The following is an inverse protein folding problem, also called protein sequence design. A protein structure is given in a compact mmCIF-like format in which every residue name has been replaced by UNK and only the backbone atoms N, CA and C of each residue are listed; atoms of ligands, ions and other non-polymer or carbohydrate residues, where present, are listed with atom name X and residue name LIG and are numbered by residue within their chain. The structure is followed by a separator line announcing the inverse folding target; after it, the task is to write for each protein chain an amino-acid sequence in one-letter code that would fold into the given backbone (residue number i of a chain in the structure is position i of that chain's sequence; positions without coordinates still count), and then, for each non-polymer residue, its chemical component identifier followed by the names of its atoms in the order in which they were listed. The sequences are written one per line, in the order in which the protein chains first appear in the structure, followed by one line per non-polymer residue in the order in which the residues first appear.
data_IF_383715924302
#
_entry.id   IF_383715924302
#
_cell.length_a   1.000
_cell.length_b   1.000
_cell.length_c   1.000
_cell.angle_alpha   90.00
_cell.angle_beta   90.00
_cell.angle_gamma   90.00
#
_symmetry.space_group_name_H-M   'P 1'
#
loop_
_entity.id
_entity.type
_entity.pdbx_description
1 polymer ?
#
# COMPACT_ATOMS: atom_id res chain seq x y z
N UNK A 1 -42.02 -24.75 8.51
CA UNK A 1 -42.74 -23.66 8.82
C UNK A 1 -41.17 -22.83 9.35
N UNK A 2 -41.36 -21.70 8.36
CA UNK A 2 -42.11 -20.31 8.13
C UNK A 2 -40.82 -19.52 9.19
N UNK A 3 -39.74 -18.88 8.49
CA UNK A 3 -39.22 -17.36 8.24
C UNK A 3 -40.40 -16.42 9.35
N UNK A 4 -39.10 -15.69 9.81
CA UNK A 4 -38.97 -14.44 9.66
C UNK A 4 -38.00 -13.56 9.68
N UNK A 5 -37.24 -12.81 9.25
CA UNK A 5 -36.40 -11.82 9.42
C UNK A 5 -36.70 -10.30 10.06
N UNK A 6 -35.98 -9.50 11.13
CA UNK A 6 -35.98 -8.20 11.17
C UNK A 6 -34.61 -7.53 11.35
N UNK A 7 -34.10 -6.93 10.44
CA UNK A 7 -33.46 -5.61 9.86
C UNK A 7 -33.65 -4.55 10.91
N UNK A 8 -32.92 -3.90 11.57
CA UNK A 8 -33.05 -2.72 12.43
C UNK A 8 -32.12 -1.56 11.90
N UNK A 9 -31.76 -1.13 11.69
CA UNK A 9 -30.91 0.57 11.49
C UNK A 9 -30.27 0.98 12.79
N UNK A 10 -28.90 1.56 12.29
CA UNK A 10 -28.49 3.06 12.31
C UNK A 10 -28.62 3.49 13.59
N UNK A 11 -28.16 3.49 14.45
CA UNK A 11 -27.83 5.56 14.89
C UNK A 11 -27.02 5.39 15.86
N UNK A 12 -26.03 6.34 16.02
CA UNK A 12 -25.03 6.79 16.82
C UNK A 12 -25.60 7.50 18.19
N UNK A 13 -24.93 7.47 19.11
CA UNK A 13 -25.02 8.08 19.75
C UNK A 13 -23.91 9.37 20.36
N UNK A 14 -23.99 10.44 20.23
CA UNK A 14 -22.83 11.54 20.20
C UNK A 14 -22.15 11.67 22.30
N UNK A 15 -21.25 11.81 21.77
CA UNK A 15 -20.73 12.40 23.57
C UNK A 15 -22.02 13.09 24.54
N UNK A 16 -21.94 12.40 25.37
CA UNK A 16 -22.91 12.91 26.67
C UNK A 16 -21.38 14.33 26.94
N UNK A 17 -22.29 15.89 27.39
CA UNK A 17 -21.56 16.76 28.02
C UNK A 17 -22.55 16.60 29.19
N UNK A 18 -21.73 16.19 30.52
CA UNK A 18 -21.93 16.40 31.63
C UNK A 18 -21.99 18.20 31.67
N UNK A 19 -23.62 18.72 32.55
CA UNK A 19 -23.85 20.29 32.24
C UNK A 19 -24.40 19.97 34.12
N UNK A 20 -23.32 20.69 34.89
CA UNK A 20 -23.95 21.49 36.23
C UNK A 20 -23.88 22.79 36.09
N UNK A 21 -24.98 23.05 36.50
CA UNK A 21 -26.14 24.16 36.66
C UNK A 21 -24.72 24.82 38.61
N UNK A 22 -25.29 26.85 38.43
CA UNK A 22 -24.09 27.29 39.31
C UNK A 22 -24.76 27.30 40.67
N UNK A 23 -23.41 27.33 41.88
CA UNK A 23 -23.93 28.49 42.73
C UNK A 23 -23.10 29.78 42.73
N UNK A 24 -23.35 30.58 42.47
CA UNK A 24 -22.88 32.46 42.42
C UNK A 24 -22.30 32.83 43.80
N UNK A 25 -21.22 33.19 44.13
CA UNK A 25 -20.23 34.23 45.03
C UNK A 25 -19.59 34.75 44.25
N UNK A 26 -19.58 36.44 44.12
CA UNK A 26 -18.49 37.05 43.52
C UNK A 26 -17.48 37.46 44.27
N UNK A 27 -16.49 37.87 43.43
CA UNK A 27 -14.99 38.29 44.25
C UNK A 27 -14.31 38.84 42.83
N UNK A 28 -14.13 39.99 42.29
CA UNK A 28 -13.80 40.69 41.69
C UNK A 28 -12.42 40.53 41.77
N UNK A 29 -12.04 40.30 40.37
CA UNK A 29 -10.83 40.42 39.59
C UNK A 29 -10.96 40.77 37.84
N UNK A 30 -10.70 41.82 37.99
CA UNK A 30 -10.70 42.11 36.50
C UNK A 30 -9.31 42.23 35.76
N UNK A 31 -9.30 41.45 35.02
CA UNK A 31 -7.67 41.22 33.63
C UNK A 31 -8.35 40.42 32.67
N UNK A 32 -8.53 41.21 31.67
CA UNK A 32 -8.17 40.89 30.13
C UNK A 32 -8.82 39.44 29.67
N UNK A 33 -9.93 39.06 29.02
CA UNK A 33 -10.32 38.46 28.09
C UNK A 33 -9.05 38.61 26.83
N UNK A 34 -8.34 37.65 26.70
CA UNK A 34 -7.65 37.10 25.74
C UNK A 34 -8.32 35.74 24.69
N UNK A 35 -9.15 36.29 23.76
CA UNK A 35 -9.66 35.37 23.09
C UNK A 35 -8.94 34.30 22.55
N UNK A 36 -7.69 33.39 22.91
CA UNK A 36 -6.99 33.03 22.03
C UNK A 36 -7.61 31.97 20.90
N UNK A 37 -8.09 32.26 19.70
CA UNK A 37 -7.92 31.50 18.43
C UNK A 37 -7.47 30.52 18.62
N UNK A 38 -8.10 29.39 18.46
CA UNK A 38 -7.90 28.03 18.43
C UNK A 38 -7.11 28.26 17.25
N UNK A 39 -5.66 27.78 17.77
CA UNK A 39 -4.90 27.72 16.43
C UNK A 39 -4.92 25.97 16.43
N UNK A 40 -5.32 25.77 15.14
CA UNK A 40 -5.38 23.99 15.03
C UNK A 40 -3.70 23.58 14.72
N UNK A 41 -2.96 23.60 15.67
CA UNK A 41 -1.75 23.08 15.64
C UNK A 41 -1.32 21.58 14.36
N UNK A 42 -1.44 22.07 13.03
CA UNK A 42 -1.21 20.59 12.58
C UNK A 42 -0.09 20.23 12.55
N UNK A 43 0.43 18.94 13.23
CA UNK A 43 1.52 18.06 13.30
C UNK A 43 2.14 18.38 11.90
N UNK A 44 3.26 18.23 12.10
CA UNK A 44 4.55 18.20 11.59
C UNK A 44 4.39 17.19 10.61
N UNK A 45 4.36 16.08 10.86
CA UNK A 45 4.38 14.90 9.62
C UNK A 45 2.80 14.94 9.11
N UNK A 46 1.44 15.16 9.47
CA UNK A 46 0.70 16.03 8.75
C UNK A 46 0.64 16.66 7.48
N UNK A 47 1.60 18.09 7.97
CA UNK A 47 2.11 18.79 6.70
C UNK A 47 3.17 18.09 6.06
N UNK A 48 4.00 17.52 6.41
CA UNK A 48 5.21 17.03 5.31
C UNK A 48 4.06 15.79 4.68
N UNK A 49 3.21 14.82 5.42
CA UNK A 49 2.27 13.40 3.94
C UNK A 49 1.49 14.85 3.59
N UNK A 50 1.03 15.71 3.51
CA UNK A 50 0.47 16.31 2.61
C UNK A 50 1.25 17.05 1.45
N UNK A 51 2.36 17.61 1.78
CA UNK A 51 3.31 18.02 1.06
C UNK A 51 3.39 16.99 -0.19
N UNK A 52 3.93 15.64 0.49
CA UNK A 52 4.77 14.43 -0.25
C UNK A 52 3.50 14.17 -0.94
N UNK A 53 2.21 14.01 -0.93
CA UNK A 53 1.08 13.58 -1.74
C UNK A 53 1.16 14.62 -2.73
N UNK A 54 1.04 16.20 -2.54
CA UNK A 54 1.28 16.82 -3.42
C UNK A 54 2.22 16.24 -4.76
N UNK A 55 3.10 15.81 -4.17
CA UNK A 55 4.31 15.68 -4.74
C UNK A 55 4.58 14.38 -5.87
N UNK A 56 3.86 13.53 -4.95
CA UNK A 56 3.27 12.31 -5.75
C UNK A 56 2.32 12.38 -6.87
N UNK A 57 1.22 13.11 -6.66
CA UNK A 57 0.52 13.60 -7.55
C UNK A 57 1.29 14.09 -8.59
N UNK A 58 1.93 15.30 -8.69
CA UNK A 58 2.25 15.76 -9.79
C UNK A 58 3.30 14.85 -10.50
N UNK A 59 4.24 14.15 -9.82
CA UNK A 59 4.78 13.08 -10.40
C UNK A 59 3.67 12.17 -11.46
N UNK A 60 3.11 11.54 -10.50
CA UNK A 60 2.15 10.08 -11.50
C UNK A 60 1.32 11.44 -12.51
N UNK A 61 0.88 12.40 -12.47
CA UNK A 61 0.61 13.38 -13.97
C UNK A 61 1.36 13.97 -14.78
N UNK A 62 2.68 13.81 -14.62
CA UNK A 62 3.28 14.49 -15.60
C UNK A 62 4.76 13.78 -16.15
N UNK A 63 4.96 12.19 -15.65
CA UNK A 63 5.41 11.46 -16.09
C UNK A 63 4.63 10.31 -16.94
N UNK A 64 5.58 9.82 -17.90
CA UNK A 64 4.76 8.52 -18.42
C UNK A 64 4.94 7.71 -17.53
N UNK A 65 4.31 6.58 -18.27
CA UNK A 65 3.93 5.18 -17.39
C UNK A 65 5.78 4.24 -17.28
N UNK A 66 6.47 4.86 -18.62
CA UNK A 66 7.68 3.83 -18.80
C UNK A 66 8.69 4.37 -17.88
N UNK A 67 8.51 6.27 -17.88
CA UNK A 67 9.41 7.18 -16.75
C UNK A 67 9.06 6.99 -15.47
N UNK A 68 7.81 6.49 -15.32
CA UNK A 68 7.53 6.15 -13.52
C UNK A 68 7.87 4.77 -13.28
N UNK A 69 8.05 4.12 -14.30
CA UNK A 69 8.90 2.40 -14.34
C UNK A 69 10.08 2.58 -13.83
N UNK A 70 10.75 3.41 -14.19
CA UNK A 70 12.35 3.78 -14.26
C UNK A 70 12.92 4.49 -12.92
N UNK A 71 11.89 5.56 -12.90
CA UNK A 71 11.63 6.27 -11.30
C UNK A 71 11.39 5.24 -9.99
N UNK A 72 10.77 4.43 -10.00
CA UNK A 72 10.14 3.68 -9.42
C UNK A 72 10.93 2.58 -9.02
N UNK A 73 11.83 2.16 -10.08
CA UNK A 73 13.12 0.91 -9.68
C UNK A 73 14.24 1.56 -9.31
N UNK A 74 14.29 2.70 -9.48
CA UNK A 74 15.57 3.43 -9.61
C UNK A 74 15.54 4.05 -7.53
N UNK A 75 14.02 4.64 -7.12
CA UNK A 75 14.07 4.59 -5.69
C UNK A 75 13.83 3.18 -5.05
N UNK A 76 13.38 2.45 -5.67
CA UNK A 76 13.19 1.00 -4.70
C UNK A 76 14.61 0.33 -4.50
N UNK A 77 15.62 0.60 -5.25
CA UNK A 77 16.56 -0.04 -5.11
C UNK A 77 17.32 1.00 -3.99
N UNK A 78 17.30 2.36 -3.91
CA UNK A 78 18.19 3.22 -3.30
C UNK A 78 17.52 2.96 -1.88
N UNK A 79 16.28 2.45 -1.71
CA UNK A 79 15.54 2.29 0.00
C UNK A 79 15.30 0.96 0.31
N UNK A 80 15.52 0.00 -0.85
CA UNK A 80 14.99 -1.24 -0.42
C UNK A 80 15.82 -2.68 -0.77
N UNK A 81 17.01 -1.61 -1.97
CA UNK A 81 17.91 -2.78 -2.81
C UNK A 81 19.26 -2.90 -1.98
N UNK A 82 19.86 -3.27 -3.19
CA UNK A 82 21.65 -3.65 -3.26
C UNK A 82 21.85 -2.23 -2.45
N UNK A 83 22.00 -1.22 -2.88
CA UNK A 83 22.17 0.39 -2.81
C UNK A 83 22.20 0.78 -1.74
N UNK A 84 20.63 0.38 -0.88
CA UNK A 84 20.54 0.82 -0.09
C UNK A 84 20.75 -0.11 1.17
N UNK A 85 21.17 -1.52 1.25
CA UNK A 85 22.28 -1.98 2.08
C UNK A 85 23.89 -1.95 2.08
N UNK A 86 24.18 -1.50 0.53
CA UNK A 86 25.84 -1.22 0.94
C UNK A 86 25.74 0.48 1.03
N UNK A 87 24.69 1.16 1.98
CA UNK A 87 25.02 2.49 2.14
C UNK A 87 24.45 2.56 3.46
N UNK A 88 24.50 1.54 4.17
CA UNK A 88 23.51 1.47 4.97
C UNK A 88 23.71 2.19 6.44
N UNK A 89 25.14 2.31 7.10
CA UNK A 89 25.69 3.04 7.50
C UNK A 89 25.62 4.80 7.62
N UNK A 90 26.02 4.83 5.91
CA UNK A 90 25.82 6.60 5.96
C UNK A 90 23.90 6.64 5.84
N UNK A 91 23.21 5.88 5.67
CA UNK A 91 21.46 5.97 5.84
C UNK A 91 21.15 6.28 7.47
N UNK A 92 21.68 5.29 8.33
CA UNK A 92 22.12 5.75 10.06
C UNK A 92 22.02 6.42 10.63
N UNK A 93 23.36 7.17 10.08
CA UNK A 93 24.06 8.52 10.25
C UNK A 93 23.40 9.82 9.43
N UNK A 94 22.15 10.06 8.53
CA UNK A 94 21.29 10.86 8.13
C UNK A 94 20.64 11.48 9.23
N UNK A 95 20.45 12.64 9.16
CA UNK A 95 19.66 13.80 9.69
C UNK A 95 18.58 14.19 9.14
N UNK A 96 17.35 14.17 9.48
CA UNK A 96 16.20 15.13 8.68
C UNK A 96 17.24 16.81 8.28
N UNK A 97 16.00 17.21 7.48
CA UNK A 97 16.58 18.66 6.69
C UNK A 97 15.81 19.56 7.76
N UNK A 98 15.40 19.22 9.07
CA UNK A 98 14.50 20.10 9.57
C UNK A 98 14.47 20.09 11.52
N UNK A 99 14.83 21.37 11.88
CA UNK A 99 14.96 21.81 13.49
C UNK A 99 13.87 21.06 14.58
N UNK A 100 12.89 20.29 13.95
CA UNK A 100 11.18 19.86 14.13
C UNK A 100 11.95 18.95 15.41
N UNK A 101 11.50 19.04 16.63
CA UNK A 101 11.81 17.68 17.62
C UNK A 101 11.06 16.50 17.22
N UNK A 102 9.64 16.94 16.49
CA UNK A 102 9.11 15.27 16.11
C UNK A 102 9.54 14.88 14.79
N UNK A 103 10.49 15.80 13.45
CA UNK A 103 11.00 15.12 12.62
C UNK A 103 12.27 14.55 13.18
N UNK A 104 13.05 14.86 14.28
CA UNK A 104 14.53 14.28 14.59
C UNK A 104 14.01 12.54 15.14
N UNK A 105 12.39 12.99 16.09
CA UNK A 105 12.44 11.69 16.36
C UNK A 105 11.76 10.42 15.64
N UNK A 106 11.34 10.49 14.67
CA UNK A 106 10.94 10.21 13.45
C UNK A 106 11.68 9.51 12.87
N UNK A 107 13.23 10.24 12.29
CA UNK A 107 13.88 9.54 11.79
C UNK A 107 15.14 8.83 12.78
N UNK A 108 14.87 8.88 14.60
CA UNK A 108 15.58 7.93 14.96
C UNK A 108 14.69 7.11 15.11
N UNK A 109 13.56 7.02 14.98
CA UNK A 109 12.77 5.94 15.06
C UNK A 109 12.68 4.67 13.87
N UNK A 110 13.13 5.26 12.77
CA UNK A 110 13.33 4.78 11.12
C UNK A 110 14.55 3.81 11.23
N UNK A 111 15.18 4.73 11.73
CA UNK A 111 16.59 4.23 11.61
C UNK A 111 17.03 2.67 13.17
N UNK A 112 16.25 3.19 14.29
CA UNK A 112 16.27 2.15 14.91
C UNK A 112 15.57 1.23 14.34
N UNK A 113 14.27 1.25 13.66
CA UNK A 113 13.49 -0.33 13.03
C UNK A 113 14.29 -0.93 11.60
N UNK A 114 15.23 0.06 10.90
CA UNK A 114 16.15 -0.38 9.73
C UNK A 114 17.05 -1.07 10.55
N UNK A 115 17.25 -1.20 11.60
CA UNK A 115 18.16 -2.03 12.41
C UNK A 115 18.18 -3.13 13.41
N UNK A 116 16.13 -3.26 13.18
CA UNK A 116 15.99 -4.46 13.96
C UNK A 116 15.51 -4.09 15.90
N UNK A 117 15.50 -2.96 15.77
CA UNK A 117 15.63 -2.50 17.08
C UNK A 117 14.53 -1.69 17.31
N UNK A 118 13.34 -1.35 17.07
CA UNK A 118 12.32 -0.93 16.78
C UNK A 118 11.24 -1.04 16.33
N UNK A 119 10.20 -0.65 16.43
CA UNK A 119 8.92 -0.84 15.57
C UNK A 119 8.83 0.11 14.07
N UNK A 120 8.22 -0.70 13.20
CA UNK A 120 7.90 0.46 12.32
C UNK A 120 7.10 1.88 12.72
N UNK A 121 7.80 2.90 12.35
CA UNK A 121 7.07 4.21 12.41
C UNK A 121 5.78 4.69 11.98
N UNK A 122 5.32 3.92 10.43
CA UNK A 122 4.53 4.16 9.69
C UNK A 122 3.15 2.59 9.84
N UNK A 123 3.20 2.00 11.33
CA UNK A 123 2.66 0.71 10.97
C UNK A 123 0.78 1.16 10.86
N UNK A 124 0.13 0.55 9.87
CA UNK A 124 -1.36 0.87 10.02
C UNK A 124 -1.26 2.27 9.20
N UNK A 125 -0.45 2.91 8.07
CA UNK A 125 -0.99 3.94 7.10
C UNK A 125 -1.46 3.44 6.18
N UNK A 126 -2.05 4.17 5.55
CA UNK A 126 -2.59 3.61 4.39
C UNK A 126 -1.90 3.65 3.07
N UNK A 127 -2.02 2.56 2.31
CA UNK A 127 -1.23 2.63 0.88
C UNK A 127 -0.76 3.42 0.33
N UNK A 128 -1.86 4.78 0.28
CA UNK A 128 -1.61 5.61 -0.33
C UNK A 128 -0.21 6.61 0.06
N UNK A 129 -0.52 6.66 1.31
CA UNK A 129 -0.20 7.74 2.27
C UNK A 129 1.44 6.52 2.25
N UNK A 130 2.00 5.55 2.56
CA UNK A 130 3.17 4.91 2.14
C UNK A 130 3.68 5.09 1.09
N UNK A 131 2.93 5.12 0.06
CA UNK A 131 3.48 5.43 -1.44
C UNK A 131 4.29 6.56 -1.69
N UNK A 132 3.44 7.92 -0.65
CA UNK A 132 3.74 9.28 -1.02
C UNK A 132 5.04 9.32 -0.39
N UNK A 133 5.28 8.64 0.81
CA UNK A 133 6.91 8.57 1.79
C UNK A 133 7.69 8.32 0.88
N UNK A 134 7.66 6.59 0.44
CA UNK A 134 8.66 6.10 0.20
C UNK A 134 8.89 6.41 -1.24
N UNK A 135 8.27 6.78 -1.95
CA UNK A 135 8.50 7.44 -3.42
C UNK A 135 8.85 8.89 -3.57
N UNK A 136 9.03 9.64 -2.34
CA UNK A 136 9.36 11.22 -2.04
C UNK A 136 11.24 10.98 -1.83
N UNK A 137 11.00 11.60 -3.59
CA UNK A 137 12.67 11.99 -3.54
C UNK A 137 13.30 12.90 -3.26
N UNK A 138 12.78 14.04 -2.88
CA UNK A 138 12.66 15.50 -2.45
C UNK A 138 13.26 15.77 -0.99
N UNK A 139 14.26 14.62 -0.44
CA UNK A 139 14.76 14.22 0.97
C UNK A 139 14.17 15.54 1.34
N UNK A 140 13.02 15.20 1.77
CA UNK A 140 11.94 15.59 3.20
C UNK A 140 11.85 14.68 4.09
N UNK A 141 12.03 12.95 3.50
CA UNK A 141 12.21 12.07 4.32
C UNK A 141 13.37 11.86 4.63
N UNK A 142 14.10 11.32 5.40
CA UNK A 142 15.09 10.46 4.95
C UNK A 142 14.71 9.05 4.57
N UNK A 143 16.27 8.42 3.83
CA UNK A 143 16.39 6.88 3.57
C UNK A 143 15.81 5.77 4.07
N UNK A 144 16.01 6.12 5.29
CA UNK A 144 15.19 5.24 6.27
C UNK A 144 14.12 5.28 6.73
N UNK A 145 13.73 6.47 6.66
CA UNK A 145 11.82 6.80 6.47
C UNK A 145 11.43 6.09 5.44
N UNK A 146 11.89 6.33 4.70
CA UNK A 146 11.06 5.81 3.16
C UNK A 146 11.30 4.61 2.89
N UNK A 147 12.52 3.48 3.53
CA UNK A 147 12.46 2.32 4.00
C UNK A 147 11.55 1.73 4.55
N UNK A 148 11.51 2.23 5.76
CA UNK A 148 10.44 1.78 6.59
C UNK A 148 8.84 2.01 5.95
N UNK A 149 8.67 3.06 5.30
CA UNK A 149 7.43 3.32 4.18
C UNK A 149 7.76 1.90 3.69
N UNK A 150 8.22 1.84 2.51
CA UNK A 150 8.26 1.14 1.77
C UNK A 150 7.96 -0.52 2.23
N UNK A 151 8.55 -0.70 3.63
CA UNK A 151 8.26 -2.07 4.08
C UNK A 151 6.96 -2.42 4.44
N UNK A 152 6.35 -1.52 5.43
CA UNK A 152 5.01 -1.07 5.86
C UNK A 152 4.22 -1.64 4.62
N UNK A 153 4.25 -1.10 3.18
CA UNK A 153 3.52 -0.76 1.99
C UNK A 153 3.67 -2.53 1.36
N UNK A 154 4.99 -2.94 1.47
CA UNK A 154 5.36 -4.10 1.56
C UNK A 154 4.61 -5.33 2.07
N UNK A 155 4.28 -5.22 3.56
CA UNK A 155 3.99 -6.32 4.89
C UNK A 155 2.19 -6.19 3.92
N UNK A 156 1.74 -5.18 4.42
CA UNK A 156 0.22 -5.06 3.87
C UNK A 156 -0.06 -5.64 2.39
N UNK A 157 0.99 -5.40 1.45
CA UNK A 157 0.91 -6.31 0.17
C UNK A 157 1.13 -7.65 0.22
N UNK A 158 1.96 -8.30 0.93
CA UNK A 158 2.25 -9.67 1.47
C UNK A 158 0.83 -10.57 2.12
N UNK A 159 0.82 -9.60 2.99
CA UNK A 159 -0.85 -9.61 3.77
C UNK A 159 -2.11 -9.98 2.88
N UNK A 160 -2.33 -9.24 2.23
CA UNK A 160 -3.47 -9.19 1.10
C UNK A 160 -2.94 -10.41 -0.05
N UNK A 161 -2.08 -10.38 -0.54
CA UNK A 161 -1.64 -11.57 -1.78
C UNK A 161 -2.16 -12.88 -0.70
N UNK A 162 -1.68 -13.21 0.36
CA UNK A 162 -1.96 -14.53 0.78
C UNK A 162 -3.26 -14.77 1.28
N UNK A 163 -3.92 -13.59 1.40
CA UNK A 163 -5.42 -13.94 1.23
C UNK A 163 -6.39 -14.10 0.30
N UNK A 164 -5.79 -12.78 -0.97
CA UNK A 164 -6.60 -13.17 -2.16
C UNK A 164 -6.04 -14.13 -2.98
N UNK A 165 -5.19 -15.31 -2.62
CA UNK A 165 -4.65 -16.80 -3.59
C UNK A 165 -5.23 -17.49 -2.60
N UNK A 166 -5.59 -17.51 -1.22
CA UNK A 166 -5.94 -18.40 -0.90
C UNK A 166 -8.00 -18.39 -0.83
N UNK A 167 -8.58 -17.04 -1.26
CA UNK A 167 -9.20 -17.14 -1.97
C UNK A 167 -10.02 -17.95 -3.02
N UNK A 168 -8.85 -17.50 -4.14
CA UNK A 168 -9.11 -17.89 -5.40
C UNK A 168 -8.62 -19.51 -5.62
N UNK A 169 -8.15 -20.05 -4.02
CA UNK A 169 -7.98 -21.68 -4.66
C UNK A 169 -9.47 -21.90 -4.02
N UNK A 170 -9.81 -21.45 -2.90
CA UNK A 170 -11.50 -22.17 -2.76
C UNK A 170 -12.45 -21.47 -3.60
N UNK A 171 -12.41 -20.63 -4.46
CA UNK A 171 -13.20 -20.48 -5.91
C UNK A 171 -12.64 -21.40 -6.40
N UNK A 172 -11.90 -21.88 -6.99
CA UNK A 172 -11.25 -22.62 -7.91
C UNK A 172 -11.74 -24.16 -7.24
N UNK A 173 -12.02 -24.49 -5.93
CA UNK A 173 -11.78 -25.64 -5.95
C UNK A 173 -13.65 -26.26 -5.72
N UNK A 174 -14.00 -25.20 -5.64
CA UNK A 174 -16.00 -25.09 -5.73
C UNK A 174 -16.41 -25.22 -6.72
N UNK A 175 -15.56 -24.36 -8.12
CA UNK A 175 -16.71 -24.07 -8.99
C UNK A 175 -15.42 -24.56 -9.95
N UNK A 176 -14.39 -24.88 -10.11
CA UNK A 176 -13.41 -24.84 -11.33
C UNK A 176 -12.82 -23.45 -11.79
N UNK A 177 -13.87 -22.23 -10.85
CA UNK A 177 -13.25 -20.71 -12.32
C UNK A 177 -12.00 -20.21 -11.13
N UNK A 178 -11.67 -19.10 -11.51
CA UNK A 178 -10.70 -17.80 -10.52
C UNK A 178 -11.60 -16.93 -11.15
N UNK A 179 -12.85 -16.46 -11.75
CA UNK A 179 -13.00 -15.28 -11.95
C UNK A 179 -13.45 -13.74 -11.02
N UNK A 180 -13.49 -14.35 -9.28
CA UNK A 180 -13.76 -13.73 -8.44
C UNK A 180 -11.91 -13.53 -8.16
N UNK A 181 -11.01 -14.06 -8.31
CA UNK A 181 -9.40 -14.40 -8.01
C UNK A 181 -8.91 -13.16 -8.76
N UNK A 182 -9.47 -13.17 -10.33
CA UNK A 182 -8.90 -12.19 -11.14
C UNK A 182 -9.16 -10.60 -11.12
N UNK A 183 -11.12 -10.68 -10.80
CA UNK A 183 -11.69 -9.52 -9.92
C UNK A 183 -11.00 -8.72 -9.38
N UNK A 184 -10.56 -9.56 -8.28
CA UNK A 184 -9.31 -8.63 -7.39
C UNK A 184 -8.33 -8.43 -7.31
N UNK A 185 -7.19 -9.19 -8.10
CA UNK A 185 -6.66 -8.62 -8.99
C UNK A 185 -6.61 -7.04 -9.88
N UNK A 186 -7.32 -7.55 -10.51
CA UNK A 186 -7.86 -6.17 -11.68
C UNK A 186 -8.15 -4.91 -10.89
N UNK A 187 -8.81 -5.17 -9.38
CA UNK A 187 -9.62 -4.27 -8.91
C UNK A 187 -8.37 -3.35 -7.86
N UNK A 188 -7.70 -4.38 -7.35
CA UNK A 188 -6.21 -3.88 -6.73
C UNK A 188 -5.31 -3.16 -7.73
N UNK A 189 -5.30 -3.53 -8.47
CA UNK A 189 -4.03 -2.97 -10.00
C UNK A 189 -4.92 -1.66 -9.97
N UNK A 190 -6.40 -1.44 -10.25
CA UNK A 190 -6.53 -0.03 -10.45
C UNK A 190 -6.39 1.11 -9.57
N UNK A 191 -6.37 0.33 -8.12
CA UNK A 191 -6.57 1.61 -7.21
C UNK A 191 -4.99 1.58 -6.29
N UNK A 192 -3.63 1.10 -7.37
CA UNK A 192 -2.64 1.30 -7.56
C UNK A 192 -2.48 2.90 -7.93
N UNK A 193 -1.48 4.04 -7.05
CA UNK A 193 -1.15 4.83 -7.63
C UNK A 193 -0.45 4.82 -9.36
N UNK A 194 -0.28 6.00 -9.90
CA UNK A 194 0.42 5.78 -11.38
C UNK A 194 1.88 4.95 -11.33
N UNK A 195 2.90 5.12 -10.39
CA UNK A 195 3.68 4.79 -10.10
C UNK A 195 4.23 3.19 -9.96
N UNK A 196 3.09 3.11 -9.11
CA UNK A 196 3.19 1.32 -9.28
C UNK A 196 2.75 0.86 -10.07
N UNK A 197 1.58 1.07 -10.91
CA UNK A 197 0.98 0.71 -11.92
C UNK A 197 1.83 0.39 -12.73
N UNK A 198 3.00 1.24 -12.88
CA UNK A 198 3.76 1.26 -14.22
C UNK A 198 5.05 0.27 -13.66
N UNK A 199 5.16 -0.37 -12.31
CA UNK A 199 6.07 -1.56 -12.07
C UNK A 199 5.53 -3.37 -12.59
N UNK A 200 3.99 -3.01 -13.44
CA UNK A 200 3.69 -4.38 -14.28
C UNK A 200 3.73 -4.07 -15.51
N UNK A 201 3.08 -5.06 -16.40
CA UNK A 201 3.01 -5.17 -17.54
C UNK A 201 2.00 -4.04 -18.18
N UNK A 202 2.65 -3.57 -19.59
CA UNK A 202 1.41 -2.39 -19.85
C UNK A 202 0.18 -2.79 -20.33
N UNK A 203 -0.23 -4.48 -20.43
CA UNK A 203 -1.05 -4.82 -20.95
C UNK A 203 -1.95 -6.04 -19.93
N UNK A 204 -1.19 -5.95 -18.60
CA UNK A 204 -1.79 -6.79 -17.97
C UNK A 204 -3.31 -6.01 -16.67
N UNK A 205 -4.06 -4.85 -17.26
CA UNK A 205 -5.47 -4.69 -16.68
C UNK A 205 -6.16 -5.35 -17.97
N UNK A 206 -5.93 -5.60 -18.98
CA UNK A 206 -6.44 -6.21 -20.30
C UNK A 206 -6.45 -7.33 -20.56
N UNK A 207 -5.80 -8.03 -19.77
CA UNK A 207 -5.06 -9.03 -19.52
C UNK A 207 -6.17 -10.06 -18.59
N UNK A 208 -6.13 -9.26 -17.51
CA UNK A 208 -6.95 -9.81 -16.25
C UNK A 208 -8.60 -9.35 -16.53
N UNK A 209 -9.06 -8.64 -17.78
CA UNK A 209 -10.27 -8.79 -17.92
C UNK A 209 -10.86 -9.67 -19.23
N UNK A 210 -9.62 -9.57 -20.02
CA UNK A 210 -9.66 -11.09 -21.18
C UNK A 210 -10.34 -11.96 -20.05
N UNK A 211 -9.20 -12.99 -18.89
CA UNK A 211 -9.72 -13.96 -18.10
C UNK A 211 -11.05 -13.99 -17.95
N UNK A 212 -11.49 -12.86 -17.21
CA UNK A 212 -12.78 -12.64 -16.01
C UNK A 212 -13.86 -13.07 -17.37
N UNK A 213 -13.50 -12.34 -18.72
CA UNK A 213 -14.65 -12.55 -19.99
C UNK A 213 -14.78 -13.72 -20.48
N UNK A 214 -13.70 -14.63 -20.40
CA UNK A 214 -13.74 -16.29 -20.55
C UNK A 214 -14.53 -16.54 -19.42
N UNK A 215 -14.68 -16.58 -18.27
CA UNK A 215 -15.25 -17.14 -17.36
C UNK A 215 -15.18 -18.86 -17.38
N UNK A 216 -13.41 -19.01 -17.34
CA UNK A 216 -12.98 -20.54 -17.89
C UNK A 216 -13.19 -21.18 -16.38
N UNK A 217 -13.87 -22.25 -16.77
CA UNK A 217 -13.76 -23.87 -15.86
C UNK A 217 -12.45 -24.55 -16.25
N UNK A 218 -11.97 -24.46 -15.65
CA UNK A 218 -10.45 -25.52 -15.28
C UNK A 218 -11.08 -27.00 -14.92
N UNK A 219 -12.33 -27.50 -14.79
CA UNK A 219 -12.36 -28.63 -13.90
C UNK A 219 -12.69 -28.96 -15.24
N UNK A 220 -14.04 -28.70 -16.23
CA UNK A 220 -14.28 -28.86 -17.54
C UNK A 220 -13.63 -28.97 -18.77
N UNK A 221 -12.41 -27.41 -18.39
CA UNK A 221 -11.68 -27.41 -19.74
C UNK A 221 -12.62 -26.64 -20.51
N UNK A 222 -13.46 -25.57 -20.40
CA UNK A 222 -14.82 -25.30 -21.23
C UNK A 222 -14.22 -23.59 -20.77
N UNK A 223 -14.79 -22.70 -22.02
CA UNK A 223 -14.93 -21.33 -21.91
C UNK A 223 -16.43 -21.18 -21.69
N UNK A 224 -17.04 -20.50 -20.46
CA UNK A 224 -18.27 -20.51 -19.97
C UNK A 224 -19.05 -19.36 -20.62
N UNK A 225 -18.27 -17.94 -20.82
CA UNK A 225 -18.39 -16.34 -20.72
C UNK A 225 -18.53 -15.91 -22.31
N UNK A 226 -18.47 -15.08 -22.63
CA UNK A 226 -18.73 -14.42 -23.74
C UNK A 226 -17.72 -14.09 -24.63
N UNK A 227 -16.37 -14.30 -24.21
CA UNK A 227 -14.93 -14.20 -24.52
C UNK A 227 -15.01 -14.97 -25.31
N UNK A 228 -15.62 -15.03 -26.72
CA UNK A 228 -15.42 -15.88 -28.32
C UNK A 228 -14.53 -17.06 -28.07
N UNK A 229 -15.07 -18.52 -28.75
CA UNK A 229 -14.89 -19.26 -29.30
C UNK A 229 -13.52 -20.24 -28.74
N UNK A 230 -13.75 -21.29 -28.35
CA UNK A 230 -12.48 -22.36 -27.51
C UNK A 230 -11.44 -22.34 -28.80
N UNK A 231 -11.48 -21.65 -30.15
CA UNK A 231 -9.79 -21.89 -30.94
C UNK A 231 -9.23 -20.84 -30.42
N UNK A 232 -9.87 -19.59 -29.89
CA UNK A 232 -9.04 -18.39 -29.35
C UNK A 232 -8.45 -18.75 -27.94
N UNK A 233 -8.97 -19.39 -26.97
CA UNK A 233 -8.61 -19.73 -26.05
C UNK A 233 -7.15 -21.33 -25.98
N UNK A 234 -7.45 -21.55 -26.68
CA UNK A 234 -6.21 -22.70 -26.80
C UNK A 234 -5.09 -22.09 -27.69
N UNK A 235 -5.26 -21.55 -28.54
CA UNK A 235 -4.07 -20.52 -29.27
C UNK A 235 -3.75 -19.50 -28.07
N UNK A 236 -4.04 -19.22 -27.01
CA UNK A 236 -3.75 -18.13 -26.30
C UNK A 236 -2.97 -19.20 -24.77
N UNK A 237 -3.57 -19.97 -24.56
CA UNK A 237 -2.83 -21.03 -23.30
C UNK A 237 -1.46 -21.88 -24.13
N UNK A 238 -1.97 -22.40 -25.39
CA UNK A 238 -1.07 -22.72 -26.03
C UNK A 238 0.70 -21.57 -26.36
N UNK A 239 0.56 -20.45 -26.58
CA UNK A 239 0.94 -19.22 -26.16
C UNK A 239 1.80 -19.09 -25.11
N UNK A 240 1.10 -19.15 -24.16
CA UNK A 240 1.40 -18.65 -22.72
C UNK A 240 1.89 -20.41 -21.55
N UNK A 241 2.08 -21.34 -22.00
CA UNK A 241 1.92 -22.48 -21.80
C UNK A 241 3.65 -22.47 -21.32
N UNK A 242 3.99 -23.95 -20.26
CA UNK A 242 5.15 -23.63 -19.66
C UNK A 242 6.30 -24.07 -20.38
N UNK A 243 5.53 -24.17 -22.03
CA UNK A 243 6.93 -24.68 -22.96
C UNK A 243 7.22 -23.80 -23.95
N UNK A 244 6.42 -22.53 -24.20
CA UNK A 244 6.65 -21.63 -24.71
C UNK A 244 8.04 -20.60 -24.04
N UNK A 245 9.28 -21.37 -23.73
CA UNK A 245 10.39 -21.03 -23.64
C UNK A 245 10.66 -19.38 -23.76
N UNK A 246 10.94 -18.59 -22.91
CA UNK A 246 12.31 -17.65 -22.96
C UNK A 246 11.70 -16.32 -22.88
N UNK A 247 11.44 -15.95 -21.08
CA UNK A 247 10.99 -13.98 -21.82
C UNK A 247 10.95 -13.35 -20.12
N UNK A 248 11.25 -13.89 -18.96
CA UNK A 248 11.37 -12.80 -18.32
C UNK A 248 12.03 -13.23 -16.96
N UNK A 249 13.71 -13.60 -17.20
CA UNK A 249 14.18 -13.65 -15.64
C UNK A 249 13.73 -12.95 -14.36
N UNK A 250 12.71 -13.84 -13.55
CA UNK A 250 12.54 -13.44 -12.48
C UNK A 250 13.72 -13.87 -11.68
N UNK A 251 14.61 -12.60 -10.97
CA UNK A 251 15.90 -12.29 -10.64
C UNK A 251 15.56 -13.79 -9.20
N UNK A 252 16.42 -14.39 -9.10
CA UNK A 252 15.92 -15.39 -7.64
C UNK A 252 17.26 -14.96 -6.47
N UNK A 253 16.52 -14.62 -5.82
CA UNK A 253 17.63 -14.78 -4.43
C UNK A 253 16.54 -14.01 -3.36
N UNK A 254 16.33 -13.65 -1.79
CA UNK A 254 16.78 -15.10 -1.27
C UNK A 254 15.74 -15.96 -0.25
N UNK A 255 14.97 -16.98 -0.45
CA UNK A 255 14.92 -17.73 0.69
C UNK A 255 15.86 -18.90 0.24
N UNK A 256 17.09 -18.92 1.39
CA UNK A 256 17.80 -20.42 1.62
C UNK A 256 17.96 -20.23 3.18
N UNK A 257 17.20 -20.80 3.54
CA UNK A 257 17.25 -22.42 4.92
C UNK A 257 18.08 -22.03 6.01
N UNK A 258 17.18 -22.36 7.03
CA UNK A 258 17.69 -22.88 8.33
C UNK A 258 18.31 -24.39 7.51
N UNK A 259 19.43 -24.43 8.85
CA UNK A 259 19.83 -25.26 9.18
C UNK A 259 21.34 -25.68 9.27
N UNK A 260 22.34 -25.19 9.82
CA UNK A 260 22.99 -26.51 10.64
C UNK A 260 22.89 -26.01 11.76
N UNK A 261 23.52 -26.99 12.77
CA UNK A 261 23.44 -27.68 13.76
C UNK A 261 25.04 -27.45 14.61
N UNK A 262 24.81 -27.12 16.00
CA UNK A 262 26.18 -27.42 17.09
C UNK A 262 27.41 -25.88 17.00
#
# INVERSE_FOLDING_TARGET
MAISITSNTSSTPLYTQTQTQPASSQEKSSVSTSTKAGSVTVSWLAQQLNDAESRAKTRDTTLGRKELGATASSIVDRIAGDTWYTNKAKHDAELPKSDDPQAVALAKQATAFSNGMGANPFKGMSREQLDAIAYDDSGKFTVNERHAAWQEAYDQEYEWRVRVIAEGDLEYQRTGKQNDFFSELLKHYKGLPAIEQAQYPDDYASKLQHWISLDFNFHTNQAEGSGTSYKSVVETLLAQGPHARNGAKIAPSASQGTSAAR
#
